data_IF_801912646831
#
_entry.id   IF_801912646831
#
_cell.length_a   1.000
_cell.length_b   1.000
_cell.length_c   1.000
_cell.angle_alpha   90.00
_cell.angle_beta   90.00
_cell.angle_gamma   90.00
#
_symmetry.space_group_name_H-M   'P 1'
#
loop_
_entity.id
_entity.type
_entity.pdbx_description
1 polymer ?
#
# COMPACT_ATOMS: atom_id res chain seq x y z
N UNK A 1 22.86 -12.92 10.94
CA UNK A 1 23.33 -13.89 10.35
C UNK A 1 22.27 -14.94 10.76
N UNK A 2 21.13 -14.89 10.49
CA UNK A 2 20.12 -15.96 10.53
C UNK A 2 19.32 -16.53 9.16
N UNK A 3 19.92 -17.03 8.61
CA UNK A 3 19.00 -17.59 7.03
C UNK A 3 20.06 -18.27 6.05
N UNK A 4 21.71 -18.25 6.43
CA UNK A 4 22.08 -18.42 4.84
C UNK A 4 22.87 -19.78 4.85
N UNK A 5 21.58 -20.77 5.49
CA UNK A 5 21.75 -22.34 5.28
C UNK A 5 20.52 -22.96 4.91
N UNK A 6 19.44 -21.83 4.06
CA UNK A 6 17.86 -22.00 3.48
C UNK A 6 18.33 -21.88 1.96
N UNK A 7 18.15 -23.27 1.55
CA UNK A 7 18.15 -23.04 -0.03
C UNK A 7 17.61 -22.47 -0.86
N UNK A 8 15.97 -21.92 -0.23
CA UNK A 8 15.32 -20.82 -0.35
C UNK A 8 15.71 -19.56 -0.45
N UNK A 9 16.90 -19.42 -0.15
CA UNK A 9 17.76 -17.67 0.02
C UNK A 9 18.46 -17.70 -1.03
N UNK A 10 18.91 -18.58 -1.60
CA UNK A 10 20.04 -18.48 -3.15
C UNK A 10 19.20 -18.90 -4.13
N UNK A 11 17.79 -19.57 -4.02
CA UNK A 11 17.00 -20.33 -4.69
C UNK A 11 15.43 -19.81 -5.20
N UNK A 12 14.72 -18.16 -4.61
CA UNK A 12 13.73 -18.09 -4.31
C UNK A 12 12.73 -18.29 -5.44
N UNK A 13 11.58 -18.55 -5.64
CA UNK A 13 10.37 -18.64 -6.92
C UNK A 13 8.96 -17.91 -5.96
N UNK A 14 8.32 -17.48 -6.98
CA UNK A 14 7.21 -16.57 -6.68
C UNK A 14 6.45 -17.58 -6.14
N UNK A 15 6.81 -19.13 -5.68
CA UNK A 15 5.97 -20.06 -5.07
C UNK A 15 6.31 -19.81 -3.42
N UNK A 16 7.36 -19.27 -3.33
CA UNK A 16 7.62 -19.04 -2.03
C UNK A 16 7.25 -17.48 -0.86
N UNK A 17 6.59 -16.88 -2.18
CA UNK A 17 5.80 -15.52 -1.44
C UNK A 17 4.87 -16.14 -0.49
N UNK A 18 5.54 -15.48 1.11
CA UNK A 18 4.14 -15.89 1.84
C UNK A 18 2.57 -15.18 1.76
N UNK A 19 1.56 -16.31 2.30
CA UNK A 19 -0.05 -15.42 2.09
C UNK A 19 0.12 -13.56 2.41
N UNK A 20 -0.55 -12.91 1.83
CA UNK A 20 -0.29 -11.94 2.05
C UNK A 20 -1.44 -11.33 3.58
N UNK A 21 -2.40 -12.07 3.60
CA UNK A 21 -2.93 -12.22 4.47
C UNK A 21 -2.35 -12.35 5.91
N UNK A 22 -0.84 -13.02 6.07
CA UNK A 22 -0.39 -12.95 6.85
C UNK A 22 0.28 -11.47 7.33
N UNK A 23 0.20 -10.71 6.48
CA UNK A 23 0.87 -9.17 6.99
C UNK A 23 -0.58 -8.94 7.89
N UNK A 24 -0.33 -7.93 9.18
CA UNK A 24 -1.49 -7.52 10.01
C UNK A 24 -1.76 -5.83 8.73
N UNK A 25 -3.17 -6.09 9.09
CA UNK A 25 -3.95 -4.65 8.42
C UNK A 25 -4.02 -4.93 7.05
N UNK A 26 -3.67 -5.98 6.07
CA UNK A 26 -4.16 -6.52 5.06
C UNK A 26 -5.74 -6.67 4.59
N UNK A 27 -6.13 -7.56 5.57
CA UNK A 27 -7.74 -7.99 5.38
C UNK A 27 -8.40 -7.04 5.49
N UNK A 28 -8.26 -5.87 6.63
CA UNK A 28 -9.03 -4.81 6.66
C UNK A 28 -8.95 -3.89 5.79
N UNK A 29 -7.77 -3.76 5.08
CA UNK A 29 -7.28 -2.71 3.73
C UNK A 29 -8.04 -2.98 2.44
N UNK A 30 -7.96 -4.61 2.31
CA UNK A 30 -9.02 -5.16 1.11
C UNK A 30 -10.20 -4.67 1.35
N UNK A 31 -11.13 -5.15 2.09
CA UNK A 31 -12.56 -4.50 2.55
C UNK A 31 -12.97 -3.19 2.35
N UNK A 32 -11.91 -2.32 2.75
CA UNK A 32 -12.22 -1.13 2.85
C UNK A 32 -12.22 -0.94 1.64
N UNK A 33 -11.37 -1.17 0.76
CA UNK A 33 -10.47 -0.59 -0.81
C UNK A 33 -11.67 -1.23 -1.43
N UNK A 34 -12.65 -2.59 -1.11
CA UNK A 34 -13.18 -3.06 -2.28
C UNK A 34 -15.11 -2.47 -2.24
N UNK A 35 -14.76 -1.97 -0.91
CA UNK A 35 -16.13 -1.35 -0.70
C UNK A 35 -15.74 0.14 -1.39
N UNK A 36 -14.81 0.91 -1.57
CA UNK A 36 -14.54 1.90 -2.11
C UNK A 36 -14.58 1.88 -3.47
N UNK A 37 -14.17 1.03 -4.47
CA UNK A 37 -14.69 0.21 -5.85
C UNK A 37 -15.81 0.13 -6.20
N UNK A 38 -16.69 -0.66 -5.25
CA UNK A 38 -18.05 -0.66 -5.01
C UNK A 38 -19.29 0.45 -5.60
N UNK A 39 -18.46 1.32 -4.44
CA UNK A 39 -19.28 2.79 -4.53
C UNK A 39 -18.76 4.05 -5.56
N UNK A 40 -18.19 3.41 -5.99
CA UNK A 40 -17.02 4.18 -7.38
C UNK A 40 -16.66 5.53 -6.48
N UNK A 41 -16.13 5.60 -4.85
CA UNK A 41 -15.11 6.43 -4.96
C UNK A 41 -14.20 6.60 -5.10
N UNK A 42 -13.55 7.79 -5.12
CA UNK A 42 -12.23 8.15 -5.41
C UNK A 42 -10.87 8.26 -4.73
N UNK A 43 -10.47 7.11 -5.02
CA UNK A 43 -9.02 6.88 -4.81
C UNK A 43 -7.85 7.97 -4.54
N UNK A 44 -6.81 8.18 -3.73
CA UNK A 44 -5.24 8.56 -4.12
C UNK A 44 -4.88 7.81 -3.37
N UNK A 45 -3.66 7.00 -3.97
CA UNK A 45 -2.42 6.50 -3.55
C UNK A 45 -1.27 7.32 -3.62
N UNK A 46 -1.09 7.85 -2.31
CA UNK A 46 0.40 8.65 -1.57
C UNK A 46 1.87 8.10 -1.75
N UNK A 47 2.45 7.94 -2.34
CA UNK A 47 3.89 7.56 -2.31
C UNK A 47 5.26 8.70 -1.71
N UNK A 48 5.95 7.83 -1.72
CA UNK A 48 7.29 8.36 -1.50
C UNK A 48 8.01 8.47 -3.07
N UNK A 49 8.63 9.80 -2.91
CA UNK A 49 9.36 10.12 -4.25
C UNK A 49 10.43 9.39 -4.52
N UNK A 50 11.18 8.45 -4.08
CA UNK A 50 12.22 7.76 -3.81
C UNK A 50 11.56 6.33 -4.98
N UNK A 51 12.72 5.66 -5.11
CA UNK A 51 12.65 4.17 -5.99
C UNK A 51 11.71 3.43 -5.60
N UNK A 52 11.46 3.07 -4.26
CA UNK A 52 10.82 2.25 -3.31
C UNK A 52 9.36 3.06 -3.38
N UNK A 53 8.74 4.24 -2.99
CA UNK A 53 7.79 4.90 -2.76
C UNK A 53 7.27 5.33 -4.38
N UNK A 54 7.90 5.57 -5.37
CA UNK A 54 7.71 5.73 -6.77
C UNK A 54 6.97 4.01 -7.47
N UNK A 55 7.78 2.78 -7.33
CA UNK A 55 7.60 1.31 -7.51
C UNK A 55 6.49 1.00 -6.84
N UNK A 56 6.28 1.16 -5.64
CA UNK A 56 4.82 1.05 -4.42
C UNK A 56 3.91 1.62 -5.63
N UNK A 57 4.06 2.87 -5.20
CA UNK A 57 3.20 3.55 -6.15
C UNK A 57 2.16 3.00 -7.30
N UNK A 58 3.05 2.62 -8.79
CA UNK A 58 2.95 2.62 -9.71
C UNK A 58 2.24 0.61 -9.21
N UNK A 59 3.04 -0.08 -8.32
CA UNK A 59 2.30 -1.45 -8.68
C UNK A 59 0.80 -1.47 -7.37
N UNK A 60 0.64 -0.47 -7.25
CA UNK A 60 -1.03 -0.58 -6.03
C UNK A 60 -1.75 0.18 -7.18
N UNK A 61 -1.63 1.42 -7.98
CA UNK A 61 -2.22 2.19 -8.83
C UNK A 61 -2.56 1.02 -10.14
N UNK A 62 -1.76 0.37 -10.49
CA UNK A 62 -2.28 -0.37 -11.68
C UNK A 62 -3.06 -1.61 -10.86
N UNK A 63 -2.89 -2.13 -10.09
CA UNK A 63 -3.79 -3.03 -9.16
C UNK A 63 -4.80 -2.59 -9.26
N UNK A 64 -5.16 -1.50 -8.18
CA UNK A 64 -6.44 -0.76 -8.37
C UNK A 64 -7.51 -0.38 -9.42
N UNK A 65 -6.37 -0.05 -10.89
CA UNK A 65 -7.00 -0.24 -11.89
C UNK A 65 -7.60 -1.02 -12.78
N UNK A 66 -6.51 -2.26 -12.79
CA UNK A 66 -7.28 -3.56 -13.10
C UNK A 66 -8.63 -3.82 -12.51
N UNK A 67 -8.79 -3.32 -11.32
CA UNK A 67 -10.00 -3.61 -10.81
C UNK A 67 -11.11 -2.58 -10.98
N UNK A 68 -11.18 -1.87 -11.78
CA UNK A 68 -12.00 -0.82 -11.94
C UNK A 68 -12.25 0.44 -10.88
N UNK A 69 -11.26 0.61 -10.01
CA UNK A 69 -11.41 1.62 -9.36
C UNK A 69 -11.16 3.30 -10.16
N UNK A 70 -11.85 4.20 -9.52
CA UNK A 70 -11.56 5.46 -9.86
C UNK A 70 -10.24 6.34 -9.04
N UNK A 71 -9.09 5.55 -9.13
CA UNK A 71 -7.86 5.96 -8.72
C UNK A 71 -7.19 6.55 -9.79
N UNK A 72 -6.58 7.64 -8.54
CA UNK A 72 -5.09 8.47 -8.86
C UNK A 72 -4.07 8.18 -8.17
N UNK A 73 -2.82 9.30 -8.23
CA UNK A 73 -1.84 9.25 -7.41
C UNK A 73 -1.37 10.58 -7.15
N UNK A 74 -0.56 10.98 -5.93
CA UNK A 74 0.37 11.84 -5.65
C UNK A 74 1.59 11.47 -5.28
N UNK A 75 2.87 12.13 -6.00
CA UNK A 75 4.40 12.25 -4.97
C UNK A 75 4.77 13.44 -4.40
N UNK A 76 5.13 13.69 -3.40
CA UNK A 76 5.59 14.67 -2.71
C UNK A 76 7.04 15.47 -3.83
N UNK A 77 6.66 17.27 -3.51
CA UNK A 77 8.11 17.23 -4.09
C UNK A 77 9.11 17.28 -3.39
N UNK A 78 10.55 16.53 -3.16
CA UNK A 78 11.22 16.52 -2.20
C UNK A 78 11.92 17.54 -1.85
N UNK A 79 11.99 18.45 -2.75
CA UNK A 79 12.68 20.08 -2.12
C UNK A 79 11.94 21.00 -1.46
N UNK A 80 10.22 20.79 -1.55
CA UNK A 80 9.40 21.46 -1.45
C UNK A 80 8.70 20.97 0.02
N UNK A 81 8.61 19.85 0.18
CA UNK A 81 8.27 19.05 1.47
C UNK A 81 9.33 18.06 1.77
N UNK A 82 9.31 18.46 3.13
CA UNK A 82 9.83 17.23 3.87
C UNK A 82 9.30 16.47 4.18
N UNK A 83 9.75 15.36 4.17
CA UNK A 83 8.72 13.57 4.39
C UNK A 83 7.51 13.48 5.26
N UNK A 84 6.68 13.19 5.00
CA UNK A 84 5.36 12.63 5.24
C UNK A 84 4.58 13.06 4.82
N UNK A 85 3.02 12.63 5.12
CA UNK A 85 1.86 13.12 5.05
C UNK A 85 1.85 14.70 5.24
N UNK A 86 0.84 15.53 4.46
CA UNK A 86 0.95 16.87 5.40
C UNK A 86 -0.90 17.47 5.47
N UNK A 87 -1.31 17.84 6.64
CA UNK A 87 -2.76 18.18 6.04
C UNK A 87 -3.14 19.15 5.25
N UNK A 88 -2.28 20.30 4.69
CA UNK A 88 -2.63 20.78 3.24
C UNK A 88 -3.22 19.96 2.23
N UNK A 89 -2.28 18.93 1.77
CA UNK A 89 -2.37 18.39 0.92
C UNK A 89 -4.20 17.53 1.38
N UNK A 90 -4.38 16.92 2.61
CA UNK A 90 -5.73 16.38 2.85
C UNK A 90 -6.78 17.28 2.64
N UNK A 91 -6.59 18.25 2.87
CA UNK A 91 -7.80 19.36 2.75
C UNK A 91 -7.64 19.62 0.81
N UNK A 92 -6.80 19.80 0.16
CA UNK A 92 -7.18 19.92 -1.25
C UNK A 92 -7.41 18.77 -1.54
N UNK A 93 -7.31 17.26 -1.40
CA UNK A 93 -7.93 16.18 -1.86
C UNK A 93 -9.20 16.15 -1.29
N UNK A 94 -9.61 16.31 0.13
CA UNK A 94 -11.11 16.84 0.28
C UNK A 94 -11.82 17.79 -0.50
N UNK A 95 -11.53 18.66 -1.25
CA UNK A 95 -11.94 20.30 -1.85
C UNK A 95 -12.18 19.06 -3.54
N UNK A 96 -11.55 17.85 -4.03
CA UNK A 96 -11.45 17.30 -4.95
C UNK A 96 -12.54 15.84 -4.65
N UNK A 97 -13.19 15.64 -3.92
CA UNK A 97 -13.94 14.76 -3.61
C UNK A 97 -13.52 13.14 -3.48
N UNK A 98 -12.05 13.49 -2.96
CA UNK A 98 -11.52 12.08 -2.03
C UNK A 98 -11.95 11.83 -0.86
N UNK A 99 -12.34 10.65 -1.18
CA UNK A 99 -12.84 9.50 -0.10
C UNK A 99 -12.07 8.43 0.79
N UNK A 100 -10.89 7.59 0.27
CA UNK A 100 -9.69 7.46 0.37
C UNK A 100 -8.84 7.75 0.13
N UNK A 101 -7.68 7.49 0.93
CA UNK A 101 -6.12 7.99 0.76
C UNK A 101 -5.32 6.33 1.02
N UNK A 102 -4.75 5.95 0.23
CA UNK A 102 -3.66 4.87 0.60
C UNK A 102 -2.26 5.52 0.30
N UNK A 103 -1.54 5.54 1.83
CA UNK A 103 -0.02 5.76 1.70
C UNK A 103 0.60 4.39 1.13
N UNK A 104 1.20 4.65 0.33
CA UNK A 104 2.55 3.75 0.11
C UNK A 104 4.01 3.87 0.35
N UNK A 105 4.93 3.51 1.44
CA UNK A 105 6.28 3.73 1.48
C UNK A 105 6.08 4.84 2.37
N UNK A 106 5.45 5.23 3.09
CA UNK A 106 5.23 6.27 4.12
C UNK A 106 3.94 6.19 5.11
N UNK A 107 3.84 7.80 5.90
CA UNK A 107 2.73 7.48 6.98
C UNK A 107 2.80 6.68 8.07
N UNK A 108 3.67 5.68 8.57
CA UNK A 108 3.44 4.64 10.04
C UNK A 108 3.57 5.75 10.82
N UNK A 109 4.46 7.30 11.01
CA UNK A 109 4.79 7.83 11.93
C UNK A 109 3.40 8.89 11.86
N UNK A 110 2.60 8.95 10.69
CA UNK A 110 1.81 10.53 10.53
C UNK A 110 0.35 10.69 11.21
N UNK A 111 0.16 10.08 12.40
CA UNK A 111 -1.05 9.82 13.76
C UNK A 111 -1.47 11.33 13.47
N UNK A 112 -1.34 12.45 13.37
CA UNK A 112 -1.90 13.65 13.24
C UNK A 112 -2.61 13.80 12.02
N UNK A 113 -2.22 13.50 10.98
CA UNK A 113 -2.86 13.88 9.58
C UNK A 113 -3.73 12.60 9.38
N UNK A 114 -3.28 11.59 10.00
CA UNK A 114 -4.51 10.37 9.62
C UNK A 114 -5.62 10.93 10.66
N UNK A 115 -5.59 11.84 11.88
CA UNK A 115 -6.45 12.20 12.70
C UNK A 115 -7.50 13.11 12.15
N UNK A 116 -6.54 13.65 11.36
CA UNK A 116 -7.21 15.30 10.16
C UNK A 116 -8.20 14.84 9.28
N UNK A 117 -7.45 13.57 8.77
CA UNK A 117 -8.19 12.93 7.49
C UNK A 117 -9.77 13.06 7.71
N UNK A 118 -9.50 11.57 8.95
CA UNK A 118 -10.38 11.23 9.50
C UNK A 118 -11.82 12.39 10.42
N UNK A 119 -11.39 13.71 10.46
CA UNK A 119 -12.56 14.52 10.79
C UNK A 119 -12.75 15.19 9.44
N UNK A 120 -12.48 15.22 8.60
CA UNK A 120 -12.48 15.41 7.36
C UNK A 120 -13.70 14.30 5.90
N UNK A 121 -13.87 13.22 7.30
CA UNK A 121 -14.43 12.21 6.60
C UNK A 121 -13.40 11.40 5.31
N UNK A 122 -12.35 11.36 5.66
CA UNK A 122 -11.48 10.67 4.58
C UNK A 122 -10.51 9.77 5.34
N UNK A 123 -11.12 8.19 4.96
CA UNK A 123 -10.71 7.25 5.05
C UNK A 123 -9.28 7.10 5.07
N UNK A 124 -8.19 6.47 5.23
CA UNK A 124 -6.67 6.09 5.30
C UNK A 124 -6.54 4.71 5.45
N UNK A 125 -5.67 4.33 4.71
CA UNK A 125 -4.66 3.44 4.77
C UNK A 125 -3.28 3.31 4.81
N UNK A 126 -2.54 2.89 5.63
CA UNK A 126 -0.82 3.25 5.45
C UNK A 126 -0.31 1.73 5.14
N UNK A 127 0.51 1.96 3.86
CA UNK A 127 1.47 0.73 3.84
C UNK A 127 2.68 1.97 3.65
N UNK A 128 3.40 0.29 4.60
CA UNK A 128 4.86 1.04 5.23
C UNK A 128 5.72 0.21 5.83
N UNK A 129 7.04 0.78 5.41
CA UNK A 129 8.08 -0.42 6.22
C UNK A 129 9.18 0.02 6.79
N UNK A 130 9.03 1.61 7.31
CA UNK A 130 10.27 2.21 8.04
C UNK A 130 9.83 2.00 9.74
N UNK A 131 10.57 2.06 10.61
CA UNK A 131 10.26 1.68 12.00
C UNK A 131 9.33 2.56 12.63
N UNK A 132 8.10 1.84 13.38
CA UNK A 132 6.96 2.54 14.22
C UNK A 132 7.44 3.12 14.99
N UNK A 133 7.34 4.75 15.26
CA UNK A 133 7.77 5.30 16.59
C UNK A 133 6.13 4.59 17.53
N UNK A 134 6.15 4.13 18.45
CA UNK A 134 4.86 3.96 19.05
C UNK A 134 3.95 4.43 19.97
N UNK A 135 4.07 6.28 19.75
CA UNK A 135 3.80 7.34 20.04
C UNK A 135 3.05 8.24 18.57
N UNK A 136 3.39 7.53 17.73
CA UNK A 136 2.83 8.49 16.36
C UNK A 136 2.26 7.00 14.96
N UNK A 137 2.32 6.07 15.91
CA UNK A 137 1.41 5.06 15.32
C UNK A 137 -0.13 5.20 14.60
N UNK A 138 -0.60 5.53 13.52
CA UNK A 138 -2.19 6.14 13.12
C UNK A 138 -2.97 5.27 13.17
N UNK A 139 -3.43 5.12 14.65
CA UNK A 139 -4.47 4.07 15.14
C UNK A 139 -6.13 4.80 14.92
N UNK A 140 -5.79 5.75 14.40
CA UNK A 140 -6.83 6.54 13.50
C UNK A 140 -7.51 5.62 12.12
N UNK A 141 -6.36 5.14 11.59
CA UNK A 141 -6.47 4.71 10.11
C UNK A 141 -7.42 3.20 9.99
N UNK A 142 -8.09 3.47 8.96
CA UNK A 142 -9.03 2.28 8.63
C UNK A 142 -8.27 0.91 8.56
N UNK A 143 -6.67 0.61 8.54
CA UNK A 143 -5.99 -0.33 8.04
C UNK A 143 -4.16 0.75 8.53
N UNK A 144 -3.32 -0.40 9.13
CA UNK A 144 -1.59 0.12 9.07
C UNK A 144 -1.12 -1.16 8.79
N UNK A 145 -0.44 -1.15 7.70
CA UNK A 145 0.36 -2.60 7.35
C UNK A 145 1.62 -2.66 6.72
N UNK A 146 2.38 -2.80 8.01
CA UNK A 146 3.82 -2.60 8.60
C UNK A 146 4.35 -3.83 8.83
N UNK A 147 5.83 -4.61 8.77
CA UNK A 147 5.62 -5.41 8.78
C UNK A 147 6.34 -5.43 10.29
N UNK A 148 6.85 -4.66 11.07
CA UNK A 148 7.54 -4.21 12.10
C UNK A 148 6.22 -4.60 13.66
N UNK A 149 5.26 -4.00 12.62
CA UNK A 149 3.78 -3.80 14.11
C UNK A 149 3.78 -5.84 14.20
N UNK A 150 4.26 -6.79 13.26
CA UNK A 150 3.43 -8.02 13.60
C UNK A 150 4.48 -8.76 13.78
N UNK A 151 4.52 -9.95 15.45
CA UNK A 151 5.55 -10.38 15.71
C UNK A 151 5.98 -11.72 15.56
N UNK A 152 5.18 -11.84 14.77
CA UNK A 152 4.70 -13.12 14.23
C UNK A 152 5.00 -13.37 12.74
N UNK A 153 5.63 -12.00 11.59
CA UNK A 153 5.86 -11.61 10.57
C UNK A 153 7.41 -12.20 10.75
N UNK A 154 8.14 -13.05 10.25
CA UNK A 154 9.95 -13.13 10.07
C UNK A 154 10.18 -12.56 8.25
N UNK A 155 9.09 -11.88 7.79
CA UNK A 155 10.21 -11.07 6.29
C UNK A 155 10.15 -9.72 6.44
N UNK A 156 11.81 -9.13 6.29
CA UNK A 156 11.97 -7.60 5.90
C UNK A 156 11.19 -7.45 4.72
N UNK A 157 9.99 -6.19 5.11
CA UNK A 157 9.50 -6.12 3.58
C UNK A 157 10.11 -4.40 2.76
N UNK A 158 9.98 -4.36 1.89
CA UNK A 158 10.63 -2.79 1.13
C UNK A 158 9.11 -2.16 1.41
N UNK A 159 8.95 -1.06 0.98
CA UNK A 159 7.50 -0.27 0.63
C UNK A 159 6.83 -0.80 -0.51
N UNK A 160 7.67 -1.29 -1.48
CA UNK A 160 7.10 -1.76 -2.97
C UNK A 160 6.81 -3.27 -2.53
N UNK A 161 7.45 -4.04 -1.59
CA UNK A 161 7.16 -5.50 -1.37
C UNK A 161 5.57 -5.41 -0.43
N UNK A 162 5.68 -4.52 0.45
CA UNK A 162 4.63 -4.00 1.22
C UNK A 162 3.36 -3.30 0.09
N UNK A 163 3.42 -2.71 -0.99
CA UNK A 163 2.36 -2.79 -1.56
C UNK A 163 2.21 -3.88 -2.52
N UNK A 164 3.16 -4.42 -2.72
CA UNK A 164 2.69 -5.74 -3.87
C UNK A 164 2.07 -6.74 -3.06
N UNK A 165 2.20 -6.92 -1.78
CA UNK A 165 1.52 -7.66 -0.47
C UNK A 165 -0.34 -7.57 -0.24
N UNK A 166 -0.22 -6.14 -0.45
CA UNK A 166 -1.53 -5.94 -0.82
C UNK A 166 -1.96 -6.00 -2.20
N UNK A 167 -1.57 -5.62 -3.09
CA UNK A 167 -1.99 -5.80 -4.54
C UNK A 167 -2.41 -7.48 -4.63
N UNK A 168 -1.41 -8.15 -4.32
CA UNK A 168 -1.88 -10.04 -4.84
C UNK A 168 -3.17 -9.83 -3.90
N UNK A 169 -3.46 -9.30 -2.45
CA UNK A 169 -4.54 -9.80 -1.44
C UNK A 169 -5.71 -9.18 -2.69
N UNK A 170 -5.35 -7.88 -3.18
CA UNK A 170 -6.79 -7.32 -3.57
C UNK A 170 -7.03 -8.15 -5.19
N UNK A 171 -6.00 -8.72 -5.73
CA UNK A 171 -6.38 -9.50 -6.82
C UNK A 171 -7.16 -10.67 -7.09
N UNK A 172 -6.61 -11.30 -5.65
CA UNK A 172 -7.67 -12.68 -5.29
C UNK A 172 -8.52 -12.59 -4.50
N UNK A 173 -8.95 -11.79 -4.40
CA UNK A 173 -10.94 -11.39 -4.40
C UNK A 173 -11.71 -11.48 -5.71
N UNK A 174 -11.05 -11.35 -6.80
CA UNK A 174 -11.80 -11.55 -7.83
C UNK A 174 -11.38 -12.40 -9.29
N UNK A 175 -9.79 -12.87 -8.81
CA UNK A 175 -9.45 -13.73 -9.21
C UNK A 175 -9.28 -14.76 -8.73
N UNK A 176 -9.59 -15.85 -8.37
CA UNK A 176 -9.93 -17.21 -7.72
C UNK A 176 -9.28 -17.82 -8.35
N UNK A 177 -8.67 -18.21 -9.40
CA UNK A 177 -8.03 -19.34 -10.43
C UNK A 177 -6.47 -18.75 -10.00
N UNK A 178 -5.55 -19.50 -9.20
CA UNK A 178 -4.28 -19.49 -9.07
C UNK A 178 -3.40 -19.05 -10.36
N UNK A 179 -3.37 -19.47 -11.94
CA UNK A 179 -3.12 -19.42 -12.86
C UNK A 179 -3.21 -17.96 -13.07
N UNK A 180 -4.63 -17.54 -13.46
CA UNK A 180 -5.27 -16.17 -13.81
C UNK A 180 -4.95 -15.07 -12.57
N UNK A 181 -4.08 -15.27 -11.16
CA UNK A 181 -4.00 -14.82 -10.41
C UNK A 181 -2.38 -14.37 -10.41
N UNK A 182 -1.66 -15.57 -10.70
CA UNK A 182 -0.44 -15.48 -11.28
C UNK A 182 -0.18 -14.01 -12.71
N UNK A 183 -0.48 -14.87 -13.29
CA UNK A 183 -0.66 -13.40 -14.80
C UNK A 183 -0.88 -12.28 -14.19
N UNK A 184 -1.73 -12.36 -14.23
CA UNK A 184 -2.50 -10.66 -13.91
C UNK A 184 -1.65 -9.94 -12.76
N UNK A 185 -1.16 -10.50 -11.33
CA UNK A 185 -0.02 -10.22 -10.97
C UNK A 185 1.20 -9.73 -11.30
N UNK A 186 1.67 -10.41 -12.27
CA UNK A 186 2.69 -10.10 -13.03
C UNK A 186 2.25 -9.43 -14.09
N UNK A 187 1.35 -9.32 -14.52
CA UNK A 187 0.89 -7.86 -15.45
C UNK A 187 0.77 -6.97 -15.10
N UNK A 188 0.84 -6.40 -13.46
CA UNK A 188 0.97 -5.41 -12.79
C UNK A 188 2.32 -5.19 -12.89
N UNK A 189 3.17 -5.77 -12.85
CA UNK A 189 4.54 -5.69 -12.82
C UNK A 189 5.36 -5.39 -14.38
N UNK A 190 4.81 -5.68 -15.29
CA UNK A 190 5.11 -5.39 -16.95
C UNK A 190 4.76 -4.10 -16.90
N UNK A 191 5.80 -3.22 -16.50
CA UNK A 191 5.90 -1.95 -17.17
C UNK A 191 5.77 -1.93 -19.06
N UNK A 192 4.66 -0.77 -19.48
CA UNK A 192 4.74 -0.67 -20.91
C UNK A 192 5.89 -0.44 -21.70
N UNK A 193 6.02 -1.08 -22.68
CA UNK A 193 6.67 -0.54 -23.85
C UNK A 193 7.40 0.78 -23.47
N UNK A 194 8.63 0.86 -22.85
CA UNK A 194 9.36 2.53 -23.34
C UNK A 194 8.99 2.76 -24.77
N UNK A 195 7.58 3.95 -25.19
CA UNK A 195 7.85 4.54 -26.84
C UNK A 195 8.64 5.25 -26.72
#
# INVERSE_FOLDING_TARGET
MKNEKNPIFFHPSLADLSDPNELLGVRKAVIRIMKAIEAKERIIVFGDFDADGITSTVVLVKALQELGAMVSYRIPERNIHSHGLKNEFINELKEKGVSLIITVDCGINDAEEVRHAKKLGIDMIITDHHEPDPARIPTDAVAVINHHLNANYSHELSGSATALKLAMALLAEVYKDPETLAEKSIHCLKLPPLG
#
